data_IF_227456908893
#
_entry.id   IF_227456908893
#
_cell.length_a   1.000
_cell.length_b   1.000
_cell.length_c   1.000
_cell.angle_alpha   90.00
_cell.angle_beta   90.00
_cell.angle_gamma   90.00
#
_symmetry.space_group_name_H-M   'P 1'
#
loop_
_entity.id
_entity.type
_entity.pdbx_description
1 polymer ?
#
# COMPACT_ATOMS: atom_id res chain seq x y z
N UNK A 1 -5.21 6.96 2.74
CA UNK A 1 -5.50 5.66 2.03
C UNK A 1 -6.20 4.97 0.89
N UNK A 2 -7.10 5.77 0.48
CA UNK A 2 -7.98 5.69 -0.58
C UNK A 2 -7.12 5.98 -2.16
N UNK A 3 -6.04 6.48 -2.00
CA UNK A 3 -4.91 6.32 -3.13
C UNK A 3 -4.51 5.01 -3.33
N UNK A 4 -3.64 4.50 -1.91
CA UNK A 4 -2.69 3.09 -2.27
C UNK A 4 -4.11 1.93 -2.35
N UNK A 5 -4.99 2.04 -1.57
CA UNK A 5 -5.99 0.80 -2.14
C UNK A 5 -6.39 0.59 -3.78
N UNK A 6 -6.54 2.20 -4.28
CA UNK A 6 -6.92 2.44 -5.64
C UNK A 6 -8.60 2.20 -5.79
N UNK A 7 -9.88 2.45 -7.22
CA UNK A 7 -10.79 2.35 -7.32
C UNK A 7 -11.04 0.48 -7.10
N UNK A 8 -12.18 0.42 -6.36
CA UNK A 8 -11.89 -1.39 -6.16
C UNK A 8 -11.00 -2.11 -5.97
N UNK A 9 -9.63 -1.69 -4.76
CA UNK A 9 -8.54 -2.73 -4.40
C UNK A 9 -7.61 -2.55 -5.72
N UNK A 10 -7.72 -1.72 -6.99
CA UNK A 10 -6.86 -2.13 -8.11
C UNK A 10 -5.23 -1.40 -7.68
N UNK A 11 -5.23 -0.67 -7.35
CA UNK A 11 -3.78 -0.54 -6.46
C UNK A 11 -2.86 -1.51 -6.00
N UNK A 12 -3.99 -1.72 -5.13
CA UNK A 12 -3.36 -3.07 -4.01
C UNK A 12 -3.20 -3.57 -4.37
N UNK A 13 -4.45 -4.76 -5.18
CA UNK A 13 -3.84 -5.93 -6.51
C UNK A 13 -2.76 -5.96 -6.88
N UNK A 14 -2.37 -4.52 -8.09
CA UNK A 14 -1.28 -4.60 -8.86
C UNK A 14 0.20 -4.52 -7.72
N UNK A 15 0.18 -3.55 -6.52
CA UNK A 15 1.14 -4.08 -6.09
C UNK A 15 1.57 -5.26 -5.59
N UNK A 16 1.01 -5.76 -5.10
CA UNK A 16 0.52 -7.62 -4.73
C UNK A 16 1.18 -8.56 -5.78
N UNK A 17 0.62 -8.25 -7.03
CA UNK A 17 0.36 -8.75 -8.20
C UNK A 17 2.24 -9.04 -8.63
N UNK A 18 3.02 -7.56 -8.63
CA UNK A 18 3.93 -7.25 -9.18
C UNK A 18 5.33 -7.59 -7.98
N UNK A 19 4.72 -7.27 -6.68
CA UNK A 19 6.00 -7.71 -6.24
C UNK A 19 5.97 -8.92 -5.40
N UNK A 20 4.74 -9.83 -5.27
CA UNK A 20 4.46 -11.37 -5.29
C UNK A 20 4.49 -10.67 -3.30
N UNK A 21 3.38 -9.89 -3.15
CA UNK A 21 3.57 -9.80 -1.61
C UNK A 21 1.90 -10.25 -1.45
N UNK A 22 1.45 -9.79 0.09
CA UNK A 22 0.64 -10.35 0.25
C UNK A 22 0.61 -8.77 1.42
N UNK A 23 -0.51 -7.86 0.75
CA UNK A 23 -1.01 -6.41 1.62
C UNK A 23 -1.76 -6.49 2.14
N UNK A 24 -2.15 -5.97 3.41
CA UNK A 24 -3.18 -5.96 4.21
C UNK A 24 -3.46 -4.77 4.91
N UNK A 25 -4.57 -3.79 4.52
CA UNK A 25 -4.86 -2.55 5.21
C UNK A 25 -6.49 -2.78 6.09
N UNK A 26 -6.08 -2.39 7.23
CA UNK A 26 -7.40 -2.29 8.07
C UNK A 26 -8.37 -1.67 7.39
N UNK A 27 -9.65 -1.26 7.27
CA UNK A 27 -10.72 -0.51 7.35
C UNK A 27 -10.50 0.65 8.79
N UNK A 28 -10.59 0.26 9.63
CA UNK A 28 -10.53 0.89 10.86
C UNK A 28 -9.20 1.77 11.00
N UNK A 29 -9.10 2.84 12.02
CA UNK A 29 -7.78 3.42 12.20
C UNK A 29 -7.12 2.39 13.34
N UNK A 30 -5.69 3.04 13.77
CA UNK A 30 -5.39 2.16 14.50
C UNK A 30 -6.15 2.84 15.91
N UNK A 31 -6.12 1.90 17.09
CA UNK A 31 -7.15 2.86 18.29
C UNK A 31 -5.53 3.36 18.88
N UNK A 32 -6.10 4.75 19.28
CA UNK A 32 -5.55 5.97 20.11
C UNK A 32 -4.49 6.71 18.93
N UNK A 33 -4.55 6.45 18.00
CA UNK A 33 -3.45 7.03 16.65
C UNK A 33 -4.29 8.63 16.97
N UNK A 34 -2.99 9.66 16.95
CA UNK A 34 -3.46 10.57 16.27
C UNK A 34 -2.07 11.76 16.01
N UNK A 35 -2.17 11.82 14.87
CA UNK A 35 -2.84 11.64 13.62
C UNK A 35 -3.82 10.44 13.68
N UNK A 36 -4.89 10.40 13.00
CA UNK A 36 -5.41 8.98 12.62
C UNK A 36 -4.69 7.91 11.34
N UNK A 37 -4.25 6.72 11.76
CA UNK A 37 -3.10 6.40 10.93
C UNK A 37 -3.36 4.87 10.66
N UNK A 38 -3.55 4.39 9.74
CA UNK A 38 -3.54 2.24 9.57
C UNK A 38 -2.50 2.06 9.29
N UNK A 39 -2.21 0.82 9.74
CA UNK A 39 -1.01 -0.12 9.31
C UNK A 39 -1.16 -0.78 8.17
N UNK A 40 -0.18 -0.57 7.57
CA UNK A 40 -0.09 -0.91 6.42
C UNK A 40 0.85 -2.68 6.50
N UNK A 41 0.39 -4.08 6.86
CA UNK A 41 0.84 -5.33 7.18
C UNK A 41 1.33 -5.42 5.03
N UNK A 42 2.73 -5.95 5.13
CA UNK A 42 3.25 -6.45 3.74
C UNK A 42 3.73 -7.69 4.47
N UNK A 43 3.55 -8.93 3.68
CA UNK A 43 4.41 -10.59 3.74
C UNK A 43 4.38 -11.02 2.39
N UNK A 44 5.24 -11.66 2.78
CA UNK A 44 6.10 -12.27 1.58
C UNK A 44 7.30 -13.29 2.20
N UNK A 45 7.70 -14.21 1.62
CA UNK A 45 8.95 -15.30 2.16
C UNK A 45 10.44 -14.84 1.07
N UNK A 46 10.15 -13.92 0.56
CA UNK A 46 11.40 -12.94 0.06
C UNK A 46 11.27 -11.95 0.68
N UNK A 47 12.54 -10.99 1.38
CA UNK A 47 12.23 -9.96 2.14
C UNK A 47 12.66 -8.80 0.75
N UNK A 48 13.45 -8.95 -0.54
CA UNK A 48 13.56 -8.13 -1.16
C UNK A 48 12.40 -7.70 -1.88
N UNK A 49 11.40 -8.61 -2.45
CA UNK A 49 9.97 -8.49 -2.40
C UNK A 49 9.34 -7.63 -1.40
N UNK A 50 9.40 -7.55 -0.09
CA UNK A 50 9.10 -6.47 0.98
C UNK A 50 9.71 -5.74 0.98
N UNK A 51 10.68 -5.45 0.59
CA UNK A 51 11.40 -4.07 0.13
C UNK A 51 10.83 -3.01 -1.05
N UNK A 52 10.63 -3.80 -1.75
CA UNK A 52 10.16 -2.69 -3.12
C UNK A 52 8.48 -2.94 -3.06
N UNK A 53 8.16 -3.84 -2.57
CA UNK A 53 6.42 -3.25 -1.92
C UNK A 53 6.41 -2.23 -1.17
N UNK A 54 7.19 -1.76 0.04
CA UNK A 54 7.11 -0.99 0.20
C UNK A 54 7.77 0.64 0.29
N UNK A 55 8.93 0.10 -0.91
CA UNK A 55 9.29 1.46 -1.32
C UNK A 55 8.38 2.45 -2.41
N UNK A 56 7.28 1.15 -3.30
CA UNK A 56 6.60 1.78 -4.08
C UNK A 56 5.50 2.65 -3.43
N UNK A 57 4.99 1.51 -2.32
CA UNK A 57 3.77 2.36 -1.17
C UNK A 57 4.20 3.50 -0.96
N UNK A 58 5.49 3.34 -0.57
CA UNK A 58 5.89 4.71 0.14
C UNK A 58 5.67 5.79 -0.95
N UNK A 59 6.48 5.39 -2.41
CA UNK A 59 6.05 6.37 -3.54
C UNK A 59 4.80 7.06 -4.24
N UNK A 60 3.74 6.26 -3.38
CA UNK A 60 2.42 6.47 -3.53
C UNK A 60 1.90 7.41 -2.45
N UNK A 61 2.28 7.59 -1.19
CA UNK A 61 1.66 8.18 -0.42
C UNK A 61 2.92 9.36 -0.20
N UNK A 62 3.44 9.29 -1.04
CA UNK A 62 4.67 10.64 -1.14
C UNK A 62 4.45 11.38 -2.42
N UNK A 63 2.94 11.09 -3.27
CA UNK A 63 2.52 11.58 -4.19
C UNK A 63 3.07 11.53 -5.25
N UNK A 64 4.68 10.93 -5.67
CA UNK A 64 5.27 10.39 -6.73
C UNK A 64 4.64 10.07 -7.62
N UNK A 65 3.59 9.23 -7.86
CA UNK A 65 2.56 8.49 -8.56
C UNK A 65 1.55 9.28 -9.13
N UNK A 66 1.73 10.28 -9.39
CA UNK A 66 0.43 11.33 -10.00
C UNK A 66 0.02 10.50 -11.44
N UNK A 67 -1.30 9.61 -11.06
CA UNK A 67 -2.44 8.81 -11.41
C UNK A 67 -2.29 9.84 -12.64
N UNK A 68 -1.72 9.39 -14.28
CA UNK A 68 -2.19 10.27 -15.39
C UNK A 68 -3.27 9.52 -15.71
N UNK A 69 -4.73 9.89 -15.34
CA UNK A 69 -5.91 9.89 -16.29
C UNK A 69 -6.10 10.78 -17.43
N UNK A 70 -5.94 9.55 -18.46
CA UNK A 70 -6.11 10.15 -19.78
C UNK A 70 -7.71 10.00 -19.58
#
# INVERSE_FOLDING_TARGET
>A
VGIVIGRGGSTVKAIQDRNNVKVQIPNVVDPGSMPEVRTIAISSNNMESIAMAKAEIDAILMGVVRTNNR
#
